data_IF_226236847396
#
_entry.id   IF_226236847396
#
_cell.length_a   1.000
_cell.length_b   1.000
_cell.length_c   1.000
_cell.angle_alpha   90.00
_cell.angle_beta   90.00
_cell.angle_gamma   90.00
#
_symmetry.space_group_name_H-M   'P 1'
#
loop_
_entity.id
_entity.type
_entity.pdbx_description
1 polymer ?
#
# COMPACT_ATOMS: atom_id res chain seq x y z
N UNK A 1 -0.41 25.21 -7.74
CA UNK A 1 -1.22 24.12 -8.30
C UNK A 1 -2.78 24.46 -7.77
N UNK A 2 -3.42 24.55 -7.68
CA UNK A 2 -5.14 24.80 -7.20
C UNK A 2 -6.12 23.24 -6.99
N UNK A 3 -6.45 23.23 -5.91
CA UNK A 3 -7.57 22.30 -6.01
C UNK A 3 -8.99 22.60 -6.15
N UNK A 4 -9.54 22.25 -7.36
CA UNK A 4 -10.59 22.76 -8.15
C UNK A 4 -11.96 21.98 -7.19
N UNK A 5 -12.01 20.62 -6.74
CA UNK A 5 -12.77 20.26 -6.37
C UNK A 5 -11.89 19.03 -5.63
N UNK A 6 -12.68 18.74 -4.43
CA UNK A 6 -12.40 17.93 -2.94
C UNK A 6 -13.84 17.08 -2.76
N UNK A 7 -14.51 15.19 -3.63
CA UNK A 7 -15.07 14.66 -3.07
C UNK A 7 -15.08 14.46 -1.49
N UNK A 8 -16.45 14.63 -0.87
CA UNK A 8 -16.61 14.81 0.23
C UNK A 8 -16.78 13.05 0.66
N UNK A 9 -17.26 12.35 0.19
CA UNK A 9 -16.88 10.91 0.42
C UNK A 9 -16.07 9.98 -0.06
N UNK A 10 -15.67 8.96 0.71
CA UNK A 10 -14.72 7.99 -0.36
C UNK A 10 -15.25 7.42 -1.44
N UNK A 11 -14.76 6.28 -2.25
CA UNK A 11 -14.79 5.73 -3.53
C UNK A 11 -14.68 4.32 -2.31
N UNK A 12 -15.08 2.70 -2.91
CA UNK A 12 -15.45 1.87 -2.34
C UNK A 12 -13.95 1.24 -1.62
N UNK A 13 -12.49 1.76 -1.77
CA UNK A 13 -11.70 1.61 -1.93
C UNK A 13 -10.96 2.61 -0.38
N UNK A 14 -11.62 3.55 -0.02
CA UNK A 14 -11.98 4.23 0.97
C UNK A 14 -10.90 5.77 0.25
N UNK A 15 -10.83 5.79 -0.50
CA UNK A 15 -9.69 7.22 -1.12
C UNK A 15 -10.80 8.48 -1.43
N UNK A 16 -10.39 9.76 -1.07
CA UNK A 16 -11.33 10.78 -1.72
C UNK A 16 -10.67 11.49 -2.80
N UNK A 17 -11.42 11.67 -3.69
CA UNK A 17 -10.94 12.01 -5.11
C UNK A 17 -10.41 13.87 -4.83
N UNK A 18 -9.65 14.00 -5.05
CA UNK A 18 -9.32 15.68 -5.41
C UNK A 18 -9.19 15.47 -7.45
N UNK A 19 -9.51 17.64 -7.54
CA UNK A 19 -9.60 17.55 -8.78
C UNK A 19 -8.77 18.63 -8.80
N UNK A 20 -7.78 19.01 -9.52
CA UNK A 20 -6.93 19.86 -9.80
C UNK A 20 -7.29 21.09 -11.19
N UNK A 21 -7.07 22.31 -10.68
CA UNK A 21 -7.07 23.10 -11.84
C UNK A 21 -6.74 23.03 -13.33
N UNK A 22 -5.45 22.02 -13.42
CA UNK A 22 -5.50 21.57 -15.01
C UNK A 22 -5.83 20.75 -15.22
N UNK A 23 -7.13 19.93 -14.33
CA UNK A 23 -7.86 18.66 -14.23
C UNK A 23 -7.42 17.08 -14.01
N UNK A 24 -6.01 17.18 -13.91
CA UNK A 24 -5.65 16.16 -13.29
C UNK A 24 -6.15 15.50 -11.87
N UNK A 25 -6.30 14.42 -11.55
CA UNK A 25 -7.37 14.02 -10.21
C UNK A 25 -6.23 12.84 -9.96
N UNK A 26 -6.35 12.95 -8.34
CA UNK A 26 -5.67 12.49 -7.45
C UNK A 26 -6.55 11.77 -6.31
N UNK A 27 -6.53 10.17 -5.79
CA UNK A 27 -7.30 9.60 -5.38
C UNK A 27 -6.59 9.53 -3.82
N UNK A 28 -6.94 9.81 -2.57
CA UNK A 28 -6.04 10.55 -1.78
C UNK A 28 -6.59 9.57 -0.17
N UNK A 29 -6.12 9.01 0.73
CA UNK A 29 -6.97 8.73 1.81
C UNK A 29 -6.81 9.46 2.95
N UNK A 30 -7.96 9.21 3.67
CA UNK A 30 -8.41 10.13 4.71
C UNK A 30 -7.25 10.84 5.42
N UNK A 31 -6.48 10.47 5.77
CA UNK A 31 -5.29 10.59 6.51
C UNK A 31 -4.84 11.76 5.58
N UNK A 32 -4.32 11.67 4.36
CA UNK A 32 -3.23 12.22 3.42
C UNK A 32 -3.99 13.77 3.29
N UNK A 33 -5.09 13.32 3.56
CA UNK A 33 -6.32 14.75 3.23
C UNK A 33 -6.40 15.55 4.19
N UNK A 34 -6.58 14.93 5.79
CA UNK A 34 -6.55 15.66 6.96
C UNK A 34 -5.11 15.97 6.94
N UNK A 35 -3.88 15.49 6.43
CA UNK A 35 -2.19 15.95 7.35
C UNK A 35 -1.88 17.18 6.66
N UNK A 36 -2.80 17.42 5.27
CA UNK A 36 -1.93 18.60 4.46
C UNK A 36 -3.10 19.47 4.64
N UNK A 37 -4.69 19.37 5.03
CA UNK A 37 -5.85 19.78 5.36
C UNK A 37 -6.22 20.20 4.17
N UNK A 38 -6.75 19.21 3.07
CA UNK A 38 -6.80 19.88 1.65
C UNK A 38 -8.46 20.11 1.92
N UNK A 39 -9.14 21.25 1.02
CA UNK A 39 -10.27 21.61 0.67
C UNK A 39 -9.55 22.21 -0.68
N UNK A 40 -11.46 22.41 -1.23
CA UNK A 40 -11.53 23.79 -2.40
C UNK A 40 -11.25 24.52 -2.34
N UNK A 41 -10.19 25.03 -3.11
CA UNK A 41 -10.19 26.61 -3.26
C UNK A 41 -8.49 26.46 -2.62
N UNK A 42 -7.77 25.76 -2.19
CA UNK A 42 -6.72 25.37 -1.51
C UNK A 42 -5.52 25.70 -2.31
N UNK A 43 -4.72 26.91 -2.49
CA UNK A 43 -4.10 26.48 -3.27
C UNK A 43 -2.47 25.92 -2.87
N UNK A 44 -1.83 25.49 -3.50
CA UNK A 44 -0.45 24.84 -3.00
C UNK A 44 0.47 25.17 -3.80
N UNK A 45 1.80 24.89 -3.36
CA UNK A 45 3.08 25.71 -4.98
C UNK A 45 3.47 24.24 -4.95
N UNK A 46 4.79 24.15 -5.32
CA UNK A 46 5.31 22.83 -5.99
C UNK A 46 6.06 22.21 -5.21
N UNK A 47 6.31 22.87 -4.07
CA UNK A 47 6.89 22.09 -2.56
C UNK A 47 5.81 21.19 -1.66
N UNK A 48 4.70 21.71 -1.65
CA UNK A 48 3.61 21.45 -1.03
C UNK A 48 2.94 20.49 -1.85
N UNK A 49 3.03 20.51 -3.07
CA UNK A 49 2.13 19.57 -4.29
C UNK A 49 3.68 17.84 -4.47
N UNK A 50 5.08 18.22 -4.07
CA UNK A 50 5.44 17.34 -4.05
C UNK A 50 5.37 16.29 -2.90
N UNK A 51 5.14 17.13 -1.73
CA UNK A 51 5.21 16.61 -0.49
C UNK A 51 3.84 15.36 -0.25
N UNK A 52 2.48 16.34 -0.87
CA UNK A 52 1.69 15.50 -1.23
C UNK A 52 1.80 14.35 -2.08
N UNK A 53 2.27 14.17 -3.06
CA UNK A 53 2.57 13.31 -4.25
C UNK A 53 3.26 11.97 -3.52
N UNK A 54 4.32 12.74 -2.56
CA UNK A 54 5.25 11.56 -1.89
C UNK A 54 4.33 10.99 -0.64
N UNK A 55 3.57 11.34 0.30
CA UNK A 55 2.90 10.85 1.32
C UNK A 55 1.07 10.25 0.28
N UNK A 56 1.26 10.71 -0.38
CA UNK A 56 0.10 9.79 -1.26
C UNK A 56 0.07 8.68 -1.78
N UNK A 57 1.59 8.19 -2.43
CA UNK A 57 2.11 7.48 -2.32
C UNK A 57 2.52 6.40 -1.45
N UNK A 58 3.16 6.80 -0.31
CA UNK A 58 3.25 6.27 1.04
C UNK A 58 2.09 5.50 1.43
N UNK A 59 0.57 6.10 1.18
CA UNK A 59 -0.20 5.84 2.01
C UNK A 59 -0.58 4.66 0.91
N UNK A 60 -0.89 5.02 0.00
CA UNK A 60 -1.43 4.28 -1.19
C UNK A 60 -1.11 2.59 -0.58
N UNK A 61 0.97 2.77 -1.10
CA UNK A 61 1.81 1.42 -0.42
C UNK A 61 1.11 0.91 0.95
N UNK A 62 1.10 2.07 1.74
CA UNK A 62 0.58 1.19 3.01
C UNK A 62 -0.88 0.42 3.32
N UNK A 63 -1.62 0.93 2.27
CA UNK A 63 -3.08 0.62 2.42
C UNK A 63 -3.63 -0.61 1.27
N UNK A 64 -2.56 -0.98 0.21
CA UNK A 64 -2.39 -1.91 -0.72
C UNK A 64 -1.45 -3.06 0.33
N UNK A 65 -0.76 -2.77 1.16
CA UNK A 65 0.04 -4.39 1.78
C UNK A 65 -1.16 -4.28 2.72
N UNK A 66 -1.99 -3.68 3.53
CA UNK A 66 -2.78 -3.97 4.10
C UNK A 66 -4.23 -4.71 3.86
N UNK A 67 -4.61 -4.61 2.21
CA UNK A 67 -5.26 -5.47 1.86
C UNK A 67 -5.03 -6.41 1.51
N UNK A 68 -3.43 -6.76 0.73
CA UNK A 68 -2.90 -7.95 0.71
C UNK A 68 -3.15 -9.01 1.78
N UNK A 69 -2.16 -8.72 3.24
CA UNK A 69 -2.08 -9.17 4.27
C UNK A 69 -3.42 -9.50 4.61
N UNK A 70 -4.28 -9.02 4.61
CA UNK A 70 -5.34 -9.48 4.99
C UNK A 70 -6.42 -10.29 4.27
N UNK A 71 -5.39 -10.31 2.68
CA UNK A 71 -6.40 -11.86 2.00
C UNK A 71 -6.07 -12.82 2.02
N UNK A 72 -4.52 -12.82 2.31
CA UNK A 72 -3.52 -13.93 2.68
C UNK A 72 -2.34 -13.98 3.20
N UNK A 73 -1.76 -15.22 3.62
CA UNK A 73 -0.54 -15.19 4.40
C UNK A 73 0.41 -14.44 3.28
N UNK A 74 1.92 -13.81 3.53
CA UNK A 74 2.30 -13.33 2.58
C UNK A 74 3.49 -12.96 3.41
N UNK A 75 5.15 -13.43 2.48
CA UNK A 75 6.34 -13.59 3.31
C UNK A 75 6.60 -11.70 2.66
N UNK A 76 7.46 -11.01 3.56
CA UNK A 76 8.09 -9.66 3.39
C UNK A 76 8.32 -9.55 1.78
N UNK A 77 9.19 -10.82 1.34
CA UNK A 77 9.54 -10.60 -0.16
C UNK A 77 8.92 -10.61 -1.37
N UNK A 78 7.74 -11.25 -1.06
CA UNK A 78 6.22 -11.60 -1.84
C UNK A 78 5.24 -10.60 -1.38
N UNK A 79 5.26 -9.99 -0.46
CA UNK A 79 4.44 -8.54 -0.19
C UNK A 79 5.00 -7.36 -1.08
N UNK A 80 6.23 -7.19 -0.83
CA UNK A 80 7.64 -6.40 -1.74
C UNK A 80 6.79 -6.47 -2.99
N UNK A 81 7.50 -7.35 -3.61
CA UNK A 81 6.87 -8.39 -5.08
C UNK A 81 5.59 -8.22 -5.43
N UNK A 82 4.66 -7.82 -4.59
CA UNK A 82 3.62 -7.58 -5.28
C UNK A 82 2.90 -6.35 -5.18
N UNK A 83 3.23 -5.53 -4.00
CA UNK A 83 3.26 -4.27 -4.25
C UNK A 83 3.93 -3.64 -5.45
N UNK A 84 5.13 -3.17 -6.19
CA UNK A 84 5.59 -3.08 -6.82
C UNK A 84 5.27 -3.75 -8.33
N UNK A 85 4.39 -5.30 -8.37
CA UNK A 85 4.05 -5.76 -9.41
C UNK A 85 2.56 -4.74 -9.55
N UNK A 86 1.76 -4.18 -8.80
CA UNK A 86 0.96 -3.66 -8.75
C UNK A 86 0.75 -1.80 -8.83
N UNK A 87 2.31 -1.65 -9.26
CA UNK A 87 2.64 -0.54 -9.72
C UNK A 87 2.79 0.89 -8.33
N UNK A 88 3.27 0.36 -7.16
CA UNK A 88 3.80 1.01 -6.07
C UNK A 88 5.19 1.36 -6.14
N UNK A 89 5.77 2.42 -5.88
CA UNK A 89 6.96 3.05 -6.26
C UNK A 89 8.16 1.44 -5.26
N UNK A 90 9.51 1.14 -5.32
CA UNK A 90 9.73 0.42 -4.76
C UNK A 90 10.41 0.43 -3.50
N UNK A 91 10.71 2.00 -2.90
CA UNK A 91 11.42 2.52 -1.77
C UNK A 91 10.00 2.30 -1.44
N UNK A 92 8.43 3.05 -1.51
CA UNK A 92 7.13 3.18 -0.73
C UNK A 92 7.03 1.90 -0.54
N UNK A 93 7.48 0.67 -0.83
CA UNK A 93 6.54 -0.64 -1.19
C UNK A 93 7.99 -1.49 -0.01
N UNK A 94 8.93 -1.30 -0.07
CA UNK A 94 9.81 -1.76 1.42
C UNK A 94 9.40 -0.91 2.18
N UNK A 95 9.59 0.51 2.39
CA UNK A 95 8.63 1.09 3.65
C UNK A 95 7.30 0.62 4.05
N UNK A 96 6.32 0.11 3.09
CA UNK A 96 4.82 -0.32 3.60
C UNK A 96 5.52 -2.09 4.36
N UNK A 97 6.43 -2.99 3.41
CA UNK A 97 6.61 -4.02 4.34
C UNK A 97 6.97 -3.95 5.53
N UNK A 98 8.08 -2.84 5.94
CA UNK A 98 8.38 -2.72 7.37
C UNK A 98 7.73 -2.23 7.95
N UNK A 99 6.65 -1.67 7.91
CA UNK A 99 5.45 -1.16 8.42
C UNK A 99 4.51 -2.21 9.21
N UNK A 100 4.10 -3.10 8.19
CA UNK A 100 3.72 -4.64 8.62
C UNK A 100 4.30 -5.15 9.56
N UNK A 101 5.74 -5.51 9.15
CA UNK A 101 6.79 -6.17 10.05
C UNK A 101 6.11 -5.46 11.49
N UNK A 102 6.40 -4.53 11.76
CA UNK A 102 6.45 -3.59 13.02
C UNK A 102 5.25 -3.64 13.67
N UNK A 103 4.69 -3.94 12.99
CA UNK A 103 2.75 -4.39 13.47
C UNK A 103 2.44 -5.63 13.62
N UNK A 104 3.45 -6.66 13.23
CA UNK A 104 3.54 -7.82 13.25
C UNK A 104 2.58 -8.89 12.35
N UNK A 105 2.32 -7.80 11.53
CA UNK A 105 1.28 -8.62 10.57
C UNK A 105 2.13 -9.45 9.63
N UNK A 106 3.32 -9.22 9.39
CA UNK A 106 3.72 -10.13 8.07
C UNK A 106 5.11 -10.76 8.97
N UNK A 107 5.65 -12.16 9.27
CA UNK A 107 6.27 -12.95 9.82
C UNK A 107 6.58 -14.54 9.14
N UNK A 108 8.20 -14.18 8.31
CA UNK A 108 8.40 -15.36 7.04
C UNK A 108 8.46 -16.21 8.11
N UNK A 109 8.75 -16.13 9.29
CA UNK A 109 9.00 -17.61 9.68
C UNK A 109 7.76 -18.29 9.87
N UNK A 110 6.33 -17.58 10.68
CA UNK A 110 5.19 -17.97 10.28
C UNK A 110 4.62 -18.37 9.03
N UNK A 111 4.54 -17.47 7.94
CA UNK A 111 4.68 -18.07 6.61
C UNK A 111 5.45 -18.98 6.10
N UNK A 112 6.43 -19.52 6.51
CA UNK A 112 7.20 -20.52 6.07
C UNK A 112 7.16 -21.87 6.71
N UNK A 113 6.35 -21.67 8.28
CA UNK A 113 5.45 -22.91 9.33
C UNK A 113 4.47 -22.85 8.13
N UNK A 114 3.48 -22.47 7.58
CA UNK A 114 2.82 -22.92 6.73
C UNK A 114 2.76 -23.05 5.53
N UNK A 115 3.70 -22.93 4.87
CA UNK A 115 3.57 -23.03 3.30
C UNK A 115 4.56 -24.82 3.72
N UNK A 116 5.68 -25.16 4.43
CA UNK A 116 5.92 -26.53 4.88
C UNK A 116 4.77 -27.20 5.48
N UNK A 117 3.79 -26.74 6.25
CA UNK A 117 2.86 -27.86 6.42
C UNK A 117 2.04 -27.97 5.61
N UNK A 118 1.45 -26.60 4.51
CA UNK A 118 0.73 -26.47 3.14
C UNK A 118 1.32 -28.30 2.19
N UNK A 119 2.86 -28.02 2.19
CA UNK A 119 3.41 -28.98 1.90
C UNK A 119 2.70 -30.58 2.24
N UNK A 120 3.45 -30.46 3.27
CA UNK A 120 3.35 -32.12 3.86
C UNK A 120 1.52 -32.85 3.68
N UNK A 121 0.48 -31.52 4.03
CA UNK A 121 -1.14 -32.12 3.63
C UNK A 121 -1.21 -32.67 2.62
N UNK A 122 -0.72 -32.18 1.15
CA UNK A 122 -0.37 -32.29 -0.30
C UNK A 122 0.60 -33.51 -0.07
N UNK A 123 0.94 -33.99 0.58
CA UNK A 123 2.54 -35.37 0.12
C UNK A 123 3.64 -34.60 -0.56
N UNK A 124 3.93 -33.91 -0.67
CA UNK A 124 5.49 -33.19 -1.20
C UNK A 124 6.20 -33.26 -0.11
N UNK A 125 7.37 -34.21 -0.92
CA UNK A 125 8.64 -33.82 -0.23
C UNK A 125 9.38 -32.79 0.37
N UNK A 126 10.64 -33.03 1.13
CA UNK A 126 11.68 -31.86 1.24
C UNK A 126 12.03 -30.99 0.51
N UNK A 127 12.67 -31.60 -0.96
CA UNK A 127 12.72 -30.93 -1.59
C UNK A 127 12.00 -30.09 -2.74
N UNK A 128 10.58 -30.37 -2.66
CA UNK A 128 9.73 -29.64 -2.83
C UNK A 128 9.26 -28.27 -2.07
N UNK A 129 9.35 -28.96 -0.89
CA UNK A 129 8.66 -27.76 0.40
C UNK A 129 9.86 -26.61 0.47
N UNK A 130 11.48 -27.14 0.14
CA UNK A 130 11.95 -26.25 -0.07
C UNK A 130 12.33 -24.81 -1.23
N UNK A 131 11.79 -25.42 -1.93
CA UNK A 131 11.55 -24.63 -3.44
C UNK A 131 10.45 -23.96 -3.53
N UNK A 132 9.22 -23.97 -2.34
CA UNK A 132 8.04 -23.48 -2.13
C UNK A 132 8.46 -22.49 -1.20
N UNK A 133 9.53 -22.38 0.30
CA UNK A 133 10.26 -20.98 0.61
C UNK A 133 10.90 -20.35 -0.19
#
# INVERSE_FOLDING_TARGET
MKIESLKTAPDRAGRYWVTFDDGTKMGLYRQTVEDFALYSGKELDEQEMEALRTAAGQMSAKMRAVRIVSAASVSRRDLEARLVRKGEDPRQAKEAVAWMEDLHLVDDRATAEQVVSSCISKGYGLARAKQAL
#
